data_IF_279449356113
#
_entry.id   IF_279449356113
#
_cell.length_a   1.000
_cell.length_b   1.000
_cell.length_c   1.000
_cell.angle_alpha   90.00
_cell.angle_beta   90.00
_cell.angle_gamma   90.00
#
_symmetry.space_group_name_H-M   'P 1'
#
loop_
_entity.id
_entity.type
_entity.pdbx_description
1 polymer ?
#
# COMPACT_ATOMS: atom_id res chain seq x y z
N UNK A 1 -4.39 -13.93 6.34
CA UNK A 1 -5.00 -12.94 7.44
C UNK A 1 -4.51 -11.71 7.06
N UNK A 2 -4.74 -10.54 6.64
CA UNK A 2 -4.04 -9.39 6.57
C UNK A 2 -4.82 -8.22 7.00
N UNK A 3 -5.03 -6.68 6.45
CA UNK A 3 -5.66 -5.72 7.07
C UNK A 3 -7.16 -5.64 6.58
N UNK A 4 -7.13 -6.65 5.55
CA UNK A 4 -9.16 -6.70 5.38
C UNK A 4 -9.78 -7.41 6.83
N UNK A 5 -8.85 -8.54 7.29
CA UNK A 5 -9.44 -9.40 8.32
C UNK A 5 -9.35 -7.72 9.70
N UNK A 6 -8.22 -7.05 9.83
CA UNK A 6 -8.46 -6.20 10.29
C UNK A 6 -9.42 -5.39 11.00
N UNK A 7 -9.95 -4.59 9.43
CA UNK A 7 -11.20 -3.91 9.26
C UNK A 7 -12.39 -4.85 9.48
N UNK A 8 -12.44 -5.72 9.17
CA UNK A 8 -13.55 -6.86 9.86
C UNK A 8 -13.52 -6.71 11.54
N UNK A 9 -12.19 -7.38 12.02
CA UNK A 9 -12.00 -7.27 13.60
C UNK A 9 -12.65 -5.95 14.14
N UNK A 10 -12.47 -4.97 13.38
CA UNK A 10 -12.53 -3.84 14.09
C UNK A 10 -14.03 -3.42 13.92
N UNK A 11 -14.65 -3.52 12.96
CA UNK A 11 -15.99 -3.30 12.67
C UNK A 11 -17.40 -4.22 13.62
N UNK A 12 -16.88 -5.45 13.45
CA UNK A 12 -17.34 -6.85 14.26
C UNK A 12 -17.17 -7.30 16.06
N UNK A 13 -16.08 -5.91 16.44
CA UNK A 13 -15.61 -5.92 18.20
C UNK A 13 -14.66 -7.52 18.04
N UNK A 14 -14.55 -7.98 17.34
CA UNK A 14 -13.72 -9.48 17.30
C UNK A 14 -12.08 -9.48 17.65
N UNK A 15 -11.74 -9.87 18.55
CA UNK A 15 -10.04 -10.17 18.81
C UNK A 15 -9.62 -11.29 17.79
N UNK A 16 -8.71 -10.38 17.05
CA UNK A 16 -7.37 -11.46 16.26
C UNK A 16 -6.93 -12.12 17.40
N UNK A 17 -6.45 -13.20 16.76
CA UNK A 17 -5.55 -13.85 17.35
C UNK A 17 -3.71 -13.81 16.68
N UNK A 18 -3.13 -13.50 17.87
CA UNK A 18 -1.95 -12.89 17.89
C UNK A 18 -0.98 -13.57 17.22
N UNK A 19 -1.03 -15.07 16.99
CA UNK A 19 -0.20 -16.20 17.09
C UNK A 19 -0.76 -16.05 15.18
N UNK A 20 -2.03 -15.55 14.71
CA UNK A 20 -2.35 -15.56 13.23
C UNK A 20 -1.20 -14.01 12.75
N UNK A 21 -1.22 -13.31 13.55
CA UNK A 21 -0.34 -12.28 12.97
C UNK A 21 0.88 -12.13 13.32
N UNK A 22 1.49 -13.47 14.20
CA UNK A 22 3.14 -13.26 14.09
C UNK A 22 3.47 -14.66 12.94
N UNK A 23 2.47 -15.54 12.76
CA UNK A 23 3.02 -16.08 11.53
C UNK A 23 3.27 -15.77 10.46
N UNK A 24 2.00 -14.40 10.00
CA UNK A 24 1.52 -13.97 8.65
C UNK A 24 3.15 -12.73 8.42
N UNK A 25 3.47 -12.22 8.97
CA UNK A 25 4.82 -11.77 9.26
C UNK A 25 6.39 -12.69 9.32
N UNK A 26 6.68 -13.44 9.43
CA UNK A 26 7.47 -14.70 9.03
C UNK A 26 7.03 -15.31 7.67
N UNK A 27 5.69 -15.96 7.49
CA UNK A 27 5.68 -16.15 6.17
C UNK A 27 5.84 -14.96 5.24
N UNK A 28 5.39 -13.53 5.10
CA UNK A 28 5.68 -13.11 4.14
C UNK A 28 7.30 -12.71 4.61
N UNK A 29 8.16 -12.77 5.30
CA UNK A 29 9.49 -12.61 5.61
C UNK A 29 10.21 -13.52 4.41
N UNK A 30 9.33 -14.93 4.97
CA UNK A 30 10.12 -16.18 4.02
C UNK A 30 9.80 -15.98 2.33
N UNK A 31 9.28 -15.47 2.47
CA UNK A 31 8.61 -15.72 0.92
C UNK A 31 9.33 -14.26 0.23
N UNK A 32 9.19 -13.06 0.60
CA UNK A 32 10.10 -12.14 0.14
C UNK A 32 11.26 -12.37 0.41
N UNK A 33 12.16 -13.03 1.07
CA UNK A 33 13.58 -13.27 0.68
C UNK A 33 13.92 -14.40 -0.19
N UNK A 34 12.63 -15.32 0.10
CA UNK A 34 13.02 -16.37 -1.67
C UNK A 34 12.78 -15.68 -3.01
N UNK A 35 12.59 -14.33 -2.95
CA UNK A 35 12.48 -13.17 -3.77
C UNK A 35 10.97 -13.34 -4.66
N UNK A 36 9.95 -13.92 -3.92
CA UNK A 36 8.44 -13.59 -4.16
C UNK A 36 8.09 -12.39 -4.56
N UNK A 37 7.26 -12.20 -5.24
CA UNK A 37 7.07 -10.66 -5.84
C UNK A 37 5.45 -10.70 -5.10
N UNK A 38 5.90 -10.04 -3.32
CA UNK A 38 4.65 -9.70 -2.65
C UNK A 38 5.40 -8.45 -2.23
N UNK A 39 4.35 -7.76 -0.90
CA UNK A 39 4.48 -6.77 -0.32
C UNK A 39 5.10 -7.38 1.45
N UNK A 40 5.49 -6.03 1.78
CA UNK A 40 5.69 -6.38 3.57
C UNK A 40 4.52 -5.83 4.40
N UNK A 41 4.02 -4.62 3.55
CA UNK A 41 3.57 -3.32 4.70
C UNK A 41 2.07 -4.49 5.15
N UNK A 42 1.12 -5.23 4.56
CA UNK A 42 -0.07 -5.66 4.87
C UNK A 42 0.21 -7.14 5.86
N UNK A 43 1.10 -7.78 6.05
CA UNK A 43 1.38 -8.18 7.23
C UNK A 43 1.86 -7.19 8.10
N UNK A 44 2.56 -6.47 8.16
CA UNK A 44 3.01 -5.81 9.31
C UNK A 44 1.94 -5.00 10.08
N UNK A 45 1.00 -4.30 9.14
CA UNK A 45 0.16 -3.90 9.77
C UNK A 45 -0.47 -4.83 10.22
N UNK A 46 -1.03 -6.10 9.92
CA UNK A 46 -2.25 -6.80 10.40
C UNK A 46 -1.34 -7.33 11.66
N UNK A 47 -0.05 -7.91 11.67
CA UNK A 47 0.65 -8.43 13.12
C UNK A 47 0.51 -6.79 14.08
N UNK A 48 0.94 -5.78 13.68
CA UNK A 48 0.77 -4.27 14.91
C UNK A 48 -0.94 -4.35 15.24
N UNK A 49 -1.88 -4.89 14.85
CA UNK A 49 -3.44 -4.86 15.19
C UNK A 49 -3.41 -5.97 16.05
N UNK A 50 -2.78 -7.53 15.75
CA UNK A 50 -2.76 -8.15 16.41
C UNK A 50 -2.25 -8.31 17.76
N UNK A 51 -1.00 -7.31 17.63
CA UNK A 51 -0.32 -6.71 19.35
C UNK A 51 -0.84 -6.24 19.95
N UNK A 52 -1.55 -5.33 19.30
CA UNK A 52 -2.47 -3.95 20.11
C UNK A 52 -3.48 -4.68 20.77
N UNK A 53 -4.35 -5.46 20.15
CA UNK A 53 -5.25 -6.46 20.68
C UNK A 53 -4.86 -7.10 22.01
N UNK A 54 -3.73 -7.99 22.00
CA UNK A 54 -3.27 -8.94 22.75
C UNK A 54 -2.67 -8.14 23.79
N UNK A 55 -2.25 -6.80 23.77
CA UNK A 55 -1.84 -5.77 25.03
C UNK A 55 -2.86 -5.64 25.80
N UNK A 56 -4.65 -5.06 24.74
CA UNK A 56 -5.71 -4.75 25.48
C UNK A 56 -6.22 -5.89 26.44
N UNK A 57 -5.70 -6.55 26.56
CA UNK A 57 -6.14 -8.34 27.28
C UNK A 57 -6.15 -7.41 28.53
N UNK A 58 -5.33 -6.41 28.67
CA UNK A 58 -4.71 -6.06 30.63
C UNK A 58 -5.26 -4.77 30.48
N UNK A 59 -6.07 -4.08 29.62
CA UNK A 59 -6.00 -2.46 29.27
C UNK A 59 -7.61 -2.23 29.23
N UNK A 60 -8.36 -1.75 30.06
CA UNK A 60 -9.75 -1.80 29.55
C UNK A 60 -10.45 -0.53 28.88
N UNK A 61 -9.88 0.15 28.69
CA UNK A 61 -10.32 1.58 28.87
C UNK A 61 -10.30 1.93 27.27
N UNK A 62 -10.02 1.72 26.22
CA UNK A 62 -10.58 2.23 25.36
C UNK A 62 -11.40 1.36 23.83
N UNK A 63 -12.19 1.66 22.81
CA UNK A 63 -12.88 0.91 22.14
C UNK A 63 -11.67 0.00 20.87
N UNK A 64 -12.00 -1.63 20.75
CA UNK A 64 -10.70 -2.54 20.21
C UNK A 64 -10.65 -2.08 19.19
N UNK A 65 -11.74 -0.93 18.45
CA UNK A 65 -11.47 -0.34 16.90
C UNK A 65 -10.36 0.37 17.09
N UNK A 66 -10.15 1.42 17.72
CA UNK A 66 -9.42 2.48 18.21
C UNK A 66 -7.67 1.66 18.08
N UNK A 67 -8.06 0.63 19.16
CA UNK A 67 -6.76 -0.30 19.63
C UNK A 67 -5.97 -0.74 18.23
N UNK A 68 -7.23 -1.34 17.59
CA UNK A 68 -6.53 -2.15 16.37
C UNK A 68 -5.79 -1.21 15.03
N UNK A 69 -6.47 -0.05 15.21
CA UNK A 69 -6.38 1.10 14.62
C UNK A 69 -5.05 1.79 15.24
N UNK A 70 -5.03 1.69 16.27
CA UNK A 70 -3.54 2.20 16.96
C UNK A 70 -1.86 1.52 16.58
N UNK A 71 -2.50 0.07 16.81
CA UNK A 71 -1.71 -1.07 16.26
C UNK A 71 -1.05 -1.15 14.69
N UNK A 72 -1.83 -1.14 14.22
CA UNK A 72 -1.61 -0.76 12.59
C UNK A 72 -1.64 0.31 12.27
N UNK A 73 -1.89 1.62 12.58
CA UNK A 73 -0.86 3.06 12.39
C UNK A 73 0.21 3.17 12.86
N UNK A 74 0.61 2.78 13.72
CA UNK A 74 2.33 2.74 14.56
C UNK A 74 2.84 1.70 13.72
N UNK A 75 2.02 0.18 13.13
CA UNK A 75 3.19 -0.16 11.94
C UNK A 75 3.52 0.43 10.67
N UNK A 76 2.58 1.30 10.38
CA UNK A 76 2.62 2.26 9.16
C UNK A 76 4.17 3.37 9.73
N UNK A 77 3.52 3.87 10.22
CA UNK A 77 4.33 5.47 11.23
C UNK A 77 5.61 4.70 11.28
N UNK A 78 5.81 3.42 11.78
CA UNK A 78 7.31 3.03 11.85
C UNK A 78 8.16 2.64 10.57
N UNK A 79 7.41 2.50 9.47
CA UNK A 79 7.63 2.21 8.32
C UNK A 79 7.90 3.39 7.36
N UNK A 80 6.72 4.34 7.40
CA UNK A 80 6.81 5.19 6.27
C UNK A 80 7.42 6.83 6.93
N UNK A 81 8.20 6.56 8.26
CA UNK A 81 8.41 7.96 9.08
C UNK A 81 7.67 9.15 8.86
N UNK A 82 6.22 9.01 9.29
CA UNK A 82 4.71 9.55 8.74
C UNK A 82 3.95 9.54 9.91
N UNK A 83 4.14 9.62 11.08
CA UNK A 83 3.24 9.45 12.12
C UNK A 83 2.09 9.91 11.98
N UNK A 84 1.79 11.36 11.48
CA UNK A 84 0.39 12.05 11.48
C UNK A 84 -0.13 10.92 9.74
N UNK A 85 0.22 11.31 9.42
CA UNK A 85 -0.17 9.76 7.73
C UNK A 85 -1.04 8.94 8.22
N UNK A 86 0.42 8.13 9.17
CA UNK A 86 -0.24 6.87 9.71
C UNK A 86 -1.58 6.45 10.52
N UNK A 87 -1.48 7.71 11.57
CA UNK A 87 -2.49 8.07 12.10
C UNK A 87 -4.26 7.88 11.52
N UNK A 88 -3.81 8.76 9.97
CA UNK A 88 -5.30 9.14 9.32
C UNK A 88 -5.44 7.89 8.72
N UNK A 89 -4.31 7.25 8.24
CA UNK A 89 -4.52 5.89 8.01
C UNK A 89 -5.18 5.04 8.59
N UNK A 90 -4.74 4.62 9.56
CA UNK A 90 -5.59 4.12 10.96
C UNK A 90 -7.09 4.81 10.99
N UNK A 91 -8.03 6.11 10.75
CA UNK A 91 -8.77 6.29 10.74
C UNK A 91 -9.38 6.16 9.62
N UNK A 92 -9.00 6.27 8.55
CA UNK A 92 -9.64 6.17 7.04
C UNK A 92 -9.75 4.69 6.36
N UNK A 93 -8.98 3.69 6.57
CA UNK A 93 -8.50 2.26 5.95
C UNK A 93 -8.86 1.70 6.95
N UNK A 94 -8.73 1.34 8.57
CA UNK A 94 -9.00 0.52 9.49
C UNK A 94 -10.52 0.47 10.13
N UNK A 95 -9.64 1.52 11.03
CA UNK A 95 -11.39 1.99 11.90
C UNK A 95 -12.95 2.23 10.60
N UNK A 96 -12.73 3.09 9.84
CA UNK A 96 -13.42 3.89 9.13
C UNK A 96 -14.31 4.75 9.43
N UNK A 97 -14.55 5.22 11.03
CA UNK A 97 -14.92 6.17 11.61
C UNK A 97 -14.21 7.39 12.14
N UNK A 98 -14.90 8.56 11.39
CA UNK A 98 -14.15 9.52 12.13
C UNK A 98 -15.30 10.01 13.23
N UNK A 99 -14.71 9.82 14.35
CA UNK A 99 -15.43 10.83 15.88
C UNK A 99 -14.61 11.14 16.57
N UNK A 100 -15.33 11.55 17.61
CA UNK A 100 -14.34 12.94 18.29
C UNK A 100 -13.75 12.13 19.34
N UNK A 101 -13.49 10.94 19.53
CA UNK A 101 -12.96 10.37 21.07
C UNK A 101 -12.07 9.58 20.29
N UNK A 102 -11.43 9.05 18.82
CA UNK A 102 -10.85 8.12 18.77
C UNK A 102 -9.18 8.76 18.24
N UNK A 103 -8.98 9.81 18.21
CA UNK A 103 -7.72 10.20 16.91
C UNK A 103 -6.49 10.35 18.33
N UNK A 104 -6.79 10.61 19.53
CA UNK A 104 -5.34 11.15 20.62
C UNK A 104 -4.51 9.89 20.86
N UNK A 105 -5.33 8.76 21.22
CA UNK A 105 -4.39 7.18 21.60
C UNK A 105 -3.76 6.87 20.17
N UNK A 106 -4.53 6.76 18.67
CA UNK A 106 -3.91 6.49 18.09
C UNK A 106 -2.84 7.46 17.39
N UNK A 107 -2.34 8.55 17.52
CA UNK A 107 -1.98 9.43 17.50
C UNK A 107 -0.81 9.23 18.26
N UNK A 108 -0.73 9.27 19.40
CA UNK A 108 0.20 8.83 20.37
C UNK A 108 1.07 8.00 20.54
N UNK A 109 0.26 6.40 19.90
CA UNK A 109 0.92 5.54 19.52
C UNK A 109 1.55 5.71 18.35
N UNK A 110 1.28 6.24 17.32
CA UNK A 110 2.03 6.30 16.02
C UNK A 110 3.41 7.13 16.02
N UNK A 111 3.03 8.27 16.72
CA UNK A 111 4.43 8.76 16.99
C UNK A 111 5.16 8.21 18.17
N UNK A 112 5.06 7.25 19.21
CA UNK A 112 6.13 6.45 19.76
C UNK A 112 6.70 5.91 18.75
N UNK A 113 5.73 5.11 17.80
CA UNK A 113 6.43 3.95 17.10
C UNK A 113 7.59 4.61 16.19
N UNK A 114 6.90 6.11 15.56
CA UNK A 114 7.67 6.81 14.86
C UNK A 114 9.02 6.77 15.63
N UNK A 115 8.95 7.42 17.25
CA UNK A 115 10.12 7.89 17.61
C UNK A 115 11.18 7.02 18.07
N UNK A 116 10.67 5.39 18.48
CA UNK A 116 11.13 4.32 18.52
C UNK A 116 12.07 4.10 17.35
N UNK A 117 11.35 4.14 16.16
CA UNK A 117 11.85 3.38 14.84
C UNK A 117 12.83 4.68 14.54
N UNK A 118 13.19 5.92 14.23
CA UNK A 118 13.96 6.65 14.51
C UNK A 118 15.41 6.38 15.33
N UNK A 119 14.89 6.35 16.56
CA UNK A 119 16.15 5.46 17.57
C UNK A 119 16.70 4.59 17.23
N UNK A 120 16.03 3.30 16.31
CA UNK A 120 16.64 2.00 16.03
C UNK A 120 17.39 2.22 14.86
N UNK A 121 16.77 3.17 13.63
CA UNK A 121 17.05 2.96 12.70
C UNK A 121 17.77 4.33 11.51
N UNK A 122 17.81 5.38 12.26
CA UNK A 122 17.75 6.68 11.48
C UNK A 122 16.61 7.42 11.02
N UNK A 123 17.33 7.99 10.31
CA UNK A 123 16.55 8.82 9.03
C UNK A 123 16.62 7.68 7.86
N UNK A 124 15.08 7.17 7.61
CA UNK A 124 15.23 5.97 6.88
C UNK A 124 13.97 6.26 6.23
N UNK A 125 13.57 7.61 5.38
CA UNK A 125 12.32 8.57 4.47
C UNK A 125 12.54 7.72 3.51
N UNK A 126 11.78 6.87 2.98
CA UNK A 126 11.68 6.53 1.43
C UNK A 126 11.83 7.07 0.54
N UNK A 127 11.25 8.76 0.45
CA UNK A 127 11.11 9.59 -0.28
C UNK A 127 12.20 10.63 0.49
N UNK A 128 13.47 11.23 -0.24
CA UNK A 128 14.29 12.42 0.38
C UNK A 128 13.93 12.88 -1.10
N UNK A 129 13.29 14.10 -1.07
CA UNK A 129 13.13 15.35 -2.29
C UNK A 129 13.72 16.72 -1.72
N UNK A 130 14.39 16.88 -1.87
CA UNK A 130 14.66 18.45 -1.12
C UNK A 130 14.24 19.35 -1.65
N UNK A 131 14.16 19.28 -3.39
CA UNK A 131 13.84 20.30 -3.83
C UNK A 131 12.18 20.45 -4.26
N UNK A 132 11.40 21.57 -3.08
CA UNK A 132 10.24 21.82 -3.61
C UNK A 132 9.19 21.97 -5.24
N UNK A 133 8.58 21.56 -5.71
CA UNK A 133 8.19 21.70 -7.37
C UNK A 133 7.13 23.09 -7.64
N UNK A 134 7.30 23.73 -8.61
CA UNK A 134 6.87 24.55 -9.00
C UNK A 134 5.05 24.51 -8.94
N UNK A 135 4.69 25.31 -8.58
CA UNK A 135 2.69 24.74 -8.81
C UNK A 135 2.31 25.79 -10.30
N UNK A 136 2.45 25.31 -11.12
CA UNK A 136 1.59 25.87 -12.11
C UNK A 136 0.85 24.69 -13.13
N UNK A 137 0.42 25.74 -14.13
CA UNK A 137 -0.57 24.79 -14.55
C UNK A 137 0.16 23.37 -15.30
N UNK A 138 1.08 22.98 -15.82
CA UNK A 138 1.91 22.18 -16.62
C UNK A 138 1.97 21.08 -14.99
N UNK A 139 2.30 20.96 -14.21
CA UNK A 139 2.55 19.98 -13.41
C UNK A 139 1.07 19.58 -12.78
N UNK A 140 0.61 20.54 -12.43
CA UNK A 140 -0.94 20.56 -11.83
C UNK A 140 -1.43 19.71 -13.39
N UNK A 141 -1.35 20.02 -14.55
CA UNK A 141 -2.44 18.35 -15.67
C UNK A 141 -1.44 17.23 -15.70
N UNK A 142 0.39 17.25 -15.29
CA UNK A 142 0.74 16.13 -15.25
C UNK A 142 -0.10 14.74 -14.47
N UNK A 143 0.01 16.24 -13.06
CA UNK A 143 -0.01 15.25 -12.16
C UNK A 143 -2.09 14.93 -11.89
N UNK A 144 -2.70 15.31 -12.75
CA UNK A 144 -4.19 15.08 -13.39
C UNK A 144 -4.11 13.89 -14.65
N UNK A 145 -3.05 14.13 -15.23
CA UNK A 145 -2.81 12.47 -16.36
C UNK A 145 -2.59 11.42 -15.43
N UNK A 146 -1.20 11.68 -14.46
CA UNK A 146 -0.36 10.57 -13.69
C UNK A 146 -1.70 9.89 -12.97
N UNK A 147 -2.85 10.98 -12.32
CA UNK A 147 -4.02 10.26 -11.61
C UNK A 147 -4.42 9.39 -12.40
N UNK A 148 -4.98 9.55 -13.65
CA UNK A 148 -5.87 8.70 -14.32
C UNK A 148 -5.27 7.74 -14.47
N UNK A 149 -3.85 7.70 -15.02
CA UNK A 149 -3.35 6.45 -15.34
C UNK A 149 -3.39 5.76 -14.20
N UNK A 150 -3.01 6.13 -12.75
CA UNK A 150 -2.91 5.57 -11.83
C UNK A 150 -4.29 4.61 -11.57
N UNK A 151 -4.90 5.51 -11.55
CA UNK A 151 -6.41 4.96 -11.35
C UNK A 151 -6.33 3.61 -12.45
N UNK A 152 -5.86 3.65 -13.88
CA UNK A 152 -6.68 2.79 -14.49
C UNK A 152 -5.73 1.36 -13.75
N UNK A 153 -4.46 1.54 -13.79
CA UNK A 153 -3.61 0.16 -13.79
C UNK A 153 -3.88 0.09 -12.18
N UNK A 154 -3.89 1.05 -11.39
CA UNK A 154 -4.59 0.27 -10.28
C UNK A 154 -6.05 -0.59 -10.23
N UNK A 155 -6.74 -0.05 -11.36
CA UNK A 155 -7.85 -0.87 -11.31
C UNK A 155 -7.21 -2.42 -11.75
N UNK A 156 -6.60 -2.18 -13.22
CA UNK A 156 -6.15 -4.09 -13.37
C UNK A 156 -5.43 -4.45 -11.98
N UNK A 157 -5.18 -4.14 -11.46
CA UNK A 157 -4.30 -4.76 -10.65
C UNK A 157 -5.28 -5.32 -9.40
N UNK A 158 -6.31 -4.68 -8.76
CA UNK A 158 -7.12 -4.74 -8.09
C UNK A 158 -8.24 -5.83 -8.83
N UNK A 159 -8.80 -5.88 -9.94
CA UNK A 159 -9.27 -6.58 -10.74
C UNK A 159 -8.06 -8.30 -10.63
N UNK A 160 -7.21 -7.87 -11.22
CA UNK A 160 -6.13 -9.32 -11.21
C UNK A 160 -5.95 -10.26 -9.69
N UNK A 161 -5.24 -9.07 -8.80
CA UNK A 161 -5.15 -9.50 -7.52
C UNK A 161 -6.49 -10.29 -7.28
N UNK A 162 -7.97 -10.00 -7.55
CA UNK A 162 -8.92 -10.70 -6.48
C UNK A 162 -9.50 -11.58 -7.34
N UNK A 163 -9.48 -11.55 -8.67
CA UNK A 163 -9.48 -13.04 -9.80
C UNK A 163 -8.94 -13.70 -9.52
N UNK A 164 -7.52 -13.51 -9.50
CA UNK A 164 -6.42 -14.74 -9.19
C UNK A 164 -7.01 -16.19 -8.53
N UNK A 165 -7.62 -15.97 -7.20
CA UNK A 165 -7.50 -17.29 -6.65
C UNK A 165 -8.50 -17.86 -7.48
N UNK A 166 -9.49 -17.51 -8.30
CA UNK A 166 -10.05 -18.59 -8.89
C UNK A 166 -9.69 -18.91 -9.77
N UNK A 167 -8.81 -18.43 -11.16
CA UNK A 167 -7.67 -19.11 -11.86
C UNK A 167 -7.03 -20.06 -11.28
N UNK A 168 -6.37 -19.92 -10.03
CA UNK A 168 -5.48 -20.85 -9.32
C UNK A 168 -6.56 -22.11 -8.85
N UNK A 169 -7.77 -21.77 -8.66
CA UNK A 169 -8.45 -22.78 -8.34
C UNK A 169 -8.91 -24.03 -9.90
N UNK A 170 -9.05 -22.90 -10.76
CA UNK A 170 -9.38 -23.53 -11.80
C UNK A 170 -8.41 -24.25 -12.75
N UNK A 171 -6.83 -23.79 -12.29
CA UNK A 171 -5.82 -24.79 -12.52
C UNK A 171 -5.62 -25.87 -12.32
N UNK A 172 -6.85 -26.62 -11.50
CA UNK A 172 -6.66 -27.69 -11.20
C UNK A 172 -5.56 -28.34 -9.77
N UNK A 173 -4.70 -27.70 -9.70
CA UNK A 173 -3.48 -27.47 -9.04
C UNK A 173 -3.79 -28.13 -7.14
N UNK A 174 -3.55 -29.32 -6.54
CA UNK A 174 -3.35 -29.04 -5.29
C UNK A 174 -2.56 -28.31 -4.67
N UNK A 175 -3.28 -27.96 -3.45
CA UNK A 175 -3.24 -26.72 -2.95
C UNK A 175 -1.54 -26.30 -2.18
N UNK A 176 -1.39 -27.80 -2.09
CA UNK A 176 -0.06 -27.99 -1.96
C UNK A 176 1.43 -27.87 -2.41
N UNK A 177 0.45 -27.51 -4.19
CA UNK A 177 1.96 -27.58 -5.20
C UNK A 177 1.53 -26.09 -6.17
N UNK A 178 0.03 -25.20 -5.76
CA UNK A 178 0.23 -24.19 -6.02
C UNK A 178 1.39 -23.24 -6.13
N UNK A 179 2.37 -23.02 -4.94
CA UNK A 179 3.14 -22.18 -4.84
C UNK A 179 4.40 -22.44 -5.43
N UNK A 180 4.20 -23.92 -5.79
CA UNK A 180 5.48 -23.83 -6.80
C UNK A 180 5.65 -23.56 -8.46
N UNK A 181 4.53 -22.88 -8.47
CA UNK A 181 4.12 -22.46 -10.19
C UNK A 181 4.92 -21.20 -10.71
N UNK A 182 4.06 -19.97 -9.28
CA UNK A 182 5.14 -18.90 -9.55
C UNK A 182 6.31 -18.97 -8.83
N UNK A 183 6.74 -19.62 -7.75
CA UNK A 183 8.30 -19.81 -7.68
C UNK A 183 9.35 -20.36 -9.00
N UNK A 184 8.87 -21.63 -9.91
CA UNK A 184 9.49 -22.09 -11.15
C UNK A 184 9.37 -20.71 -12.06
N UNK A 185 8.32 -19.63 -12.38
CA UNK A 185 8.45 -18.46 -13.10
C UNK A 185 9.55 -17.39 -12.64
N UNK A 186 9.75 -16.95 -11.32
CA UNK A 186 10.34 -16.80 -10.80
C UNK A 186 11.55 -16.64 -11.06
N UNK A 187 11.97 -17.92 -10.42
CA UNK A 187 13.81 -18.70 -10.60
C UNK A 187 14.13 -18.60 -12.51
N UNK A 188 13.26 -19.18 -13.06
CA UNK A 188 13.32 -18.65 -14.96
C UNK A 188 13.46 -17.10 -15.25
N UNK A 189 12.95 -16.46 -14.38
CA UNK A 189 13.22 -15.22 -14.71
C UNK A 189 13.83 -14.52 -14.55
N UNK A 190 14.64 -14.62 -12.78
CA UNK A 190 15.37 -13.96 -11.90
C UNK A 190 16.90 -13.76 -12.99
N UNK A 191 17.60 -14.46 -13.63
CA UNK A 191 19.06 -14.11 -14.04
C UNK A 191 18.17 -12.82 -15.38
N UNK A 192 17.08 -12.59 -15.87
CA UNK A 192 16.74 -11.57 -17.16
C UNK A 192 16.19 -10.20 -16.31
N UNK A 193 15.60 -10.69 -15.28
CA UNK A 193 14.71 -9.62 -14.76
C UNK A 193 15.06 -9.54 -13.16
N UNK A 194 16.05 -9.03 -12.64
CA UNK A 194 16.26 -9.30 -11.35
C UNK A 194 15.21 -8.21 -10.64
N UNK A 195 15.15 -7.08 -11.23
CA UNK A 195 13.80 -5.93 -11.00
C UNK A 195 13.19 -6.66 -10.17
N UNK A 196 12.28 -7.70 -10.87
CA UNK A 196 11.47 -8.00 -10.89
C UNK A 196 11.29 -8.62 -8.87
N UNK A 197 12.06 -9.17 -8.56
CA UNK A 197 12.09 -9.83 -7.28
C UNK A 197 11.88 -9.19 -5.82
N UNK A 198 11.57 -10.01 -4.95
CA UNK A 198 10.92 -9.56 -3.86
C UNK A 198 10.14 -8.20 -3.90
N UNK A 199 9.89 -7.37 -2.77
CA UNK A 199 9.75 -6.02 -2.68
C UNK A 199 9.83 -5.04 -3.63
N UNK A 200 10.90 -4.82 -4.74
CA UNK A 200 11.07 -4.12 -5.84
C UNK A 200 11.64 -2.56 -5.39
N UNK A 201 11.84 -2.29 -4.13
CA UNK A 201 12.11 -1.20 -3.53
C UNK A 201 13.45 -1.05 -4.02
N UNK A 202 14.86 -1.44 -4.28
CA UNK A 202 15.45 -1.27 -4.78
C UNK A 202 15.74 -0.45 -6.63
N UNK A 203 14.16 -1.01 -6.87
CA UNK A 203 14.08 -0.96 -8.64
C UNK A 203 13.40 0.67 -8.37
N UNK A 204 12.70 1.14 -7.22
CA UNK A 204 12.39 2.69 -7.28
C UNK A 204 13.15 3.40 -7.33
N UNK A 205 13.60 2.89 -6.08
CA UNK A 205 15.42 3.94 -5.76
C UNK A 205 16.24 4.23 -7.31
N UNK A 206 16.17 3.26 -7.89
CA UNK A 206 16.97 3.59 -9.03
C UNK A 206 15.95 3.80 -10.48
N UNK A 207 14.61 3.96 -10.24
CA UNK A 207 13.48 4.78 -10.97
C UNK A 207 13.69 6.09 -10.64
N UNK A 208 13.77 6.20 -9.49
CA UNK A 208 13.65 7.59 -8.50
C UNK A 208 14.87 8.32 -8.80
N UNK A 209 16.39 7.88 -9.09
CA UNK A 209 17.63 8.15 -9.56
C UNK A 209 17.83 8.46 -10.91
N UNK A 210 16.48 8.06 -12.05
CA UNK A 210 17.04 7.98 -12.93
C UNK A 210 17.44 7.31 -13.83
N UNK A 211 18.08 6.05 -13.63
CA UNK A 211 19.05 5.35 -13.43
C UNK A 211 18.40 4.08 -14.48
N UNK A 212 17.41 3.96 -15.03
CA UNK A 212 16.73 3.13 -15.49
C UNK A 212 15.76 3.51 -16.78
N UNK A 213 16.57 2.63 -17.84
CA UNK A 213 15.57 2.82 -19.32
C UNK A 213 14.28 2.77 -19.62
N UNK A 214 13.47 3.99 -19.82
CA UNK A 214 11.88 3.67 -20.65
C UNK A 214 11.20 2.59 -20.68
N UNK A 215 12.24 1.71 -21.18
CA UNK A 215 11.29 0.04 -22.16
C UNK A 215 11.58 -0.69 -20.68
N UNK A 216 12.31 -0.72 -19.81
CA UNK A 216 12.88 -1.59 -18.70
C UNK A 216 11.55 -0.91 -17.85
N UNK A 217 11.36 0.18 -17.74
CA UNK A 217 10.58 0.66 -16.82
C UNK A 217 8.68 0.15 -16.78
N UNK A 218 8.84 0.30 -18.54
CA UNK A 218 7.46 -0.14 -18.94
C UNK A 218 7.23 -1.64 -18.40
N UNK A 219 8.24 -2.59 -18.75
CA UNK A 219 8.07 -4.26 -18.93
C UNK A 219 8.04 -4.14 -17.28
N UNK A 220 8.86 -3.56 -16.03
CA UNK A 220 8.48 -4.06 -15.19
C UNK A 220 7.44 -3.40 -14.25
N UNK A 221 6.59 -2.73 -14.71
CA UNK A 221 5.11 -2.20 -14.50
C UNK A 221 4.12 -3.26 -15.17
N UNK A 222 4.38 -3.34 -15.90
CA UNK A 222 3.21 -5.24 -16.30
C UNK A 222 3.73 -6.14 -15.84
N UNK A 223 5.44 -6.48 -15.54
CA UNK A 223 5.78 -7.53 -14.87
C UNK A 223 5.22 -7.85 -13.73
N UNK A 224 5.59 -6.74 -12.29
CA UNK A 224 5.20 -6.81 -11.40
C UNK A 224 3.44 -7.12 -11.09
N UNK A 225 2.69 -6.15 -11.63
CA UNK A 225 0.98 -6.89 -12.14
C UNK A 225 1.05 -8.21 -11.96
N UNK A 226 1.41 -8.60 -12.87
CA UNK A 226 1.76 -10.21 -13.24
C UNK A 226 2.27 -11.29 -12.47
N UNK A 227 2.94 -11.26 -11.51
CA UNK A 227 3.91 -12.05 -10.83
C UNK A 227 3.53 -11.93 -9.27
N UNK A 228 2.89 -10.68 -9.13
CA UNK A 228 2.53 -10.24 -7.46
C UNK A 228 0.63 -10.99 -7.37
N UNK A 229 0.31 -11.11 -8.42
CA UNK A 229 -1.06 -11.33 -8.59
C UNK A 229 -0.82 -12.92 -8.97
N UNK A 230 0.45 -13.57 -9.51
CA UNK A 230 0.11 -15.08 -9.53
C UNK A 230 0.71 -15.61 -8.11
N UNK A 231 1.69 -14.57 -7.64
CA UNK A 231 2.53 -15.21 -5.88
C UNK A 231 0.58 -15.05 -5.56
N UNK A 232 0.26 -14.25 -5.11
CA UNK A 232 -1.03 -14.26 -4.14
C UNK A 232 -1.94 -14.83 -4.51
N UNK A 233 -2.19 -15.13 -6.03
CA UNK A 233 -3.43 -16.50 -6.41
C UNK A 233 -2.86 -17.52 -6.35
N UNK A 234 -1.69 -18.07 -5.96
CA UNK A 234 -1.32 -19.45 -6.06
C UNK A 234 -0.87 -19.47 -4.82
N UNK A 235 -1.40 -18.82 -3.66
CA UNK A 235 -1.11 -19.27 -2.50
C UNK A 235 0.13 -18.78 -1.58
N UNK A 236 1.07 -17.37 -2.24
CA UNK A 236 1.79 -16.76 -1.86
C UNK A 236 1.12 -16.20 -0.39
N UNK A 237 2.26 -16.02 0.35
CA UNK A 237 1.60 -14.78 1.32
C UNK A 237 2.32 -13.44 1.27
N UNK A 238 1.65 -11.93 1.51
CA UNK A 238 2.09 -11.19 1.67
C UNK A 238 1.24 -10.31 1.40
N UNK A 239 1.62 -9.13 1.51
CA UNK A 239 1.00 -7.77 0.89
C UNK A 239 0.70 -7.30 -0.19
N UNK A 240 -0.32 -6.13 -0.66
CA UNK A 240 -0.35 -5.72 -1.91
C UNK A 240 0.35 -4.24 -2.18
N UNK A 241 0.47 -3.46 -0.99
CA UNK A 241 1.10 -2.47 -0.73
C UNK A 241 2.27 -2.41 -1.37
N UNK A 242 2.89 -2.80 -1.16
CA UNK A 242 4.44 -2.74 -1.89
C UNK A 242 4.75 -3.02 -3.30
N UNK A 243 3.84 -3.97 -3.83
CA UNK A 243 3.39 -3.55 -5.35
C UNK A 243 3.17 -2.40 -5.89
N UNK A 244 2.25 -1.92 -5.03
CA UNK A 244 1.32 -0.66 -5.45
C UNK A 244 2.40 0.28 -5.54
N UNK A 245 2.74 0.15 -5.06
CA UNK A 245 3.92 1.39 -4.52
C UNK A 245 4.93 1.57 -5.64
N UNK A 246 5.40 0.26 -5.61
CA UNK A 246 6.31 -0.19 -7.07
C UNK A 246 5.77 -0.13 -8.26
N UNK A 247 4.50 -0.28 -8.75
CA UNK A 247 4.29 0.33 -9.97
C UNK A 247 3.63 1.33 -10.53
N UNK A 248 3.23 2.19 -9.27
CA UNK A 248 2.81 3.89 -9.16
C UNK A 248 4.21 4.32 -9.32
N UNK A 249 5.29 3.82 -8.42
CA UNK A 249 6.67 4.62 -9.17
C UNK A 249 7.42 4.60 -10.27
N UNK A 250 7.28 3.16 -10.92
CA UNK A 250 7.17 2.86 -12.21
C UNK A 250 6.41 4.66 -13.37
N UNK A 251 4.85 4.05 -12.99
CA UNK A 251 4.48 5.00 -13.87
C UNK A 251 5.08 6.45 -13.79
N UNK A 252 5.18 7.04 -12.55
CA UNK A 252 5.87 8.72 -12.29
C UNK A 252 6.90 8.42 -13.05
N UNK A 253 8.23 7.28 -12.77
CA UNK A 253 9.39 7.66 -13.74
C UNK A 253 9.29 7.65 -15.12
N UNK A 254 8.01 6.92 -15.79
CA UNK A 254 7.97 7.18 -17.27
C UNK A 254 7.76 8.64 -17.64
N UNK A 255 7.04 9.12 -16.91
CA UNK A 255 6.32 10.92 -16.85
C UNK A 255 8.11 11.78 -16.50
N UNK A 256 8.41 11.23 -15.55
CA UNK A 256 10.03 11.86 -15.38
C UNK A 256 10.78 11.77 -16.45
N UNK A 257 11.18 10.30 -16.88
CA UNK A 257 12.08 10.07 -18.32
C UNK A 257 11.57 10.85 -19.27
N UNK A 258 10.76 10.72 -19.69
CA UNK A 258 9.69 11.29 -20.76
C UNK A 258 10.09 12.82 -20.72
N UNK A 259 10.04 13.64 -19.30
CA UNK A 259 10.55 15.13 -18.91
C UNK A 259 12.05 14.99 -19.61
N UNK A 260 12.41 14.43 -19.09
CA UNK A 260 14.14 14.59 -18.73
C UNK A 260 14.68 14.78 -20.21
N UNK A 261 13.95 13.78 -21.48
CA UNK A 261 14.33 13.82 -22.57
C UNK A 261 14.01 14.82 -23.79
N UNK A 262 12.95 15.32 -22.70
CA UNK A 262 12.65 16.95 -23.79
C UNK A 262 13.32 17.75 -23.19
N UNK A 263 14.55 18.09 -22.04
CA UNK A 263 15.48 19.21 -21.60
C UNK A 263 15.06 19.81 -21.02
N UNK A 264 13.44 19.32 -20.00
CA UNK A 264 13.20 19.94 -18.67
C UNK A 264 13.41 19.26 -17.56
N UNK A 265 13.80 19.76 -16.54
CA UNK A 265 14.65 19.50 -15.04
C UNK A 265 13.33 18.94 -14.32
N UNK A 266 13.76 17.61 -13.98
CA UNK A 266 12.73 16.32 -13.48
C UNK A 266 12.48 16.87 -11.84
N UNK A 267 10.98 17.14 -12.11
CA UNK A 267 10.31 16.89 -10.59
C UNK A 267 9.99 15.44 -10.70
N UNK A 268 10.34 15.18 -9.40
CA UNK A 268 9.89 13.93 -8.51
C UNK A 268 8.39 13.17 -8.82
N UNK A 269 7.86 13.19 -9.76
CA UNK A 269 6.19 12.23 -10.73
C UNK A 269 6.82 10.82 -9.97
N UNK A 270 7.96 10.19 -9.54
CA UNK A 270 7.83 9.33 -9.30
C UNK A 270 7.00 8.96 -8.00
N UNK A 271 6.94 10.08 -7.15
CA UNK A 271 6.79 9.70 -5.75
C UNK A 271 4.70 9.87 -6.18
N UNK A 272 4.64 10.54 -6.87
CA UNK A 272 3.17 10.89 -7.22
C UNK A 272 2.38 10.06 -7.72
N UNK A 273 2.73 9.04 -8.57
CA UNK A 273 2.63 7.87 -9.22
C UNK A 273 2.64 6.61 -8.02
N UNK A 274 3.66 6.49 -7.24
CA UNK A 274 3.43 5.78 -6.12
C UNK A 274 2.40 5.92 -5.30
N UNK A 275 2.11 7.09 -4.38
CA UNK A 275 1.16 7.32 -3.28
C UNK A 275 0.00 7.48 -4.56
N UNK A 276 -0.86 7.80 -5.41
CA UNK A 276 -1.62 7.59 -6.18
C UNK A 276 -2.12 5.92 -6.13
N UNK A 277 -0.99 4.98 -6.71
CA UNK A 277 -1.53 3.90 -7.01
C UNK A 277 -2.03 3.12 -5.58
N UNK A 278 -1.19 3.59 -4.57
CA UNK A 278 -1.12 2.79 -3.30
C UNK A 278 -2.58 3.56 -2.29
N UNK A 279 -2.68 4.80 -2.30
CA UNK A 279 -4.19 4.92 -2.01
C UNK A 279 -4.97 4.29 -2.65
N UNK A 280 -4.98 4.10 -4.03
CA UNK A 280 -6.27 3.74 -4.67
C UNK A 280 -6.69 2.35 -4.56
N UNK A 281 -4.76 1.44 -4.39
CA UNK A 281 -5.49 0.02 -3.95
C UNK A 281 -5.91 -0.02 -2.49
N UNK A 282 -5.27 0.79 -1.42
CA UNK A 282 -6.06 0.12 -0.19
C UNK A 282 -7.65 1.78 0.38
N UNK A 283 -7.57 2.48 -0.53
CA UNK A 283 -9.02 3.39 -0.37
C UNK A 283 -8.81 4.15 1.02
N UNK A 284 -7.24 4.66 1.12
CA UNK A 284 -7.16 5.90 1.80
C UNK A 284 -6.14 7.06 1.40
N UNK A 285 -7.23 8.03 0.59
CA UNK A 285 -6.39 9.32 -0.42
C UNK A 285 -5.94 10.02 0.65
N UNK A 286 -6.61 10.80 1.52
CA UNK A 286 -6.17 11.77 2.33
C UNK A 286 -5.04 11.17 3.30
N UNK A 287 -4.87 9.59 3.98
CA UNK A 287 -3.26 9.24 5.13
C UNK A 287 -2.40 9.22 3.60
N UNK A 288 -2.57 9.05 2.49
CA UNK A 288 -1.79 8.90 1.26
C UNK A 288 -1.11 10.39 1.28
N UNK A 289 -1.79 11.51 0.85
CA UNK A 289 -1.31 12.89 0.22
C UNK A 289 -0.92 13.47 2.15
N UNK A 290 -0.83 12.81 3.14
CA UNK A 290 -0.43 13.20 4.73
C UNK A 290 0.83 12.28 4.83
N UNK A 291 1.27 11.04 4.32
CA UNK A 291 2.13 10.27 4.37
C UNK A 291 3.30 10.99 3.39
N UNK A 292 2.68 11.62 2.03
CA UNK A 292 3.79 11.93 1.18
C UNK A 292 4.25 13.91 1.60
N UNK A 293 3.51 14.56 2.13
CA UNK A 293 3.64 15.31 2.88
C UNK A 293 4.83 15.24 4.13
N UNK A 294 4.72 14.44 5.60
CA UNK A 294 5.53 14.32 5.94
C UNK A 294 6.76 13.71 5.64
N UNK A 295 6.93 12.91 4.43
CA UNK A 295 7.75 11.82 4.40
C UNK A 295 8.85 13.42 3.42
N UNK A 296 8.37 14.33 2.60
CA UNK A 296 8.54 15.22 1.73
C UNK A 296 9.19 16.28 2.86
N UNK A 297 8.35 17.07 3.42
CA UNK A 297 8.06 18.24 4.29
C UNK A 297 8.16 19.15 3.24
N UNK A 298 7.46 18.64 2.10
CA UNK A 298 6.96 20.05 0.95
C UNK A 298 5.48 20.03 0.84
N UNK A 299 5.18 21.18 1.03
CA UNK A 299 3.56 21.61 1.23
C UNK A 299 3.33 21.30 -0.56
N UNK A 300 4.15 21.52 -0.95
CA UNK A 300 3.47 21.92 -3.04
C UNK A 300 3.65 20.10 -3.37
N UNK A 301 4.08 19.23 -2.94
CA UNK A 301 4.49 18.14 -3.38
C UNK A 301 3.09 17.58 -2.61
N UNK A 302 3.11 17.81 -1.33
CA UNK A 302 1.46 17.56 -1.21
C UNK A 302 0.36 17.61 -1.82
N UNK A 303 0.18 19.13 -2.42
CA UNK A 303 -1.02 19.90 -2.71
C UNK A 303 -1.15 18.73 -4.54
N UNK A 304 0.06 18.52 -5.13
CA UNK A 304 0.37 17.59 -6.40
C UNK A 304 -0.36 16.64 -6.58
N UNK A 305 0.13 15.63 -5.02
CA UNK A 305 -0.14 14.30 -4.66
C UNK A 305 -1.84 14.28 -4.37
N UNK A 306 -2.26 15.20 -3.89
CA UNK A 306 -3.67 15.08 -3.44
C UNK A 306 -4.74 15.20 -4.93
N UNK A 307 -3.77 15.80 -5.92
CA UNK A 307 -4.42 15.98 -7.05
C UNK A 307 -4.56 14.63 -7.77
N UNK A 308 -3.51 14.10 -8.32
CA UNK A 308 -3.35 12.88 -8.94
C UNK A 308 -4.42 11.48 -7.62
N UNK A 309 -3.82 11.79 -6.45
CA UNK A 309 -4.73 10.72 -5.86
C UNK A 309 -5.89 10.93 -5.88
N UNK A 310 -6.91 12.06 -5.37
CA UNK A 310 -8.01 12.00 -5.59
C UNK A 310 -8.76 11.74 -6.58
N UNK A 311 -7.89 12.34 -7.92
CA UNK A 311 -8.56 11.30 -9.56
C UNK A 311 -8.49 9.67 -9.37
N UNK A 312 -7.24 9.38 -9.31
CA UNK A 312 -6.73 7.44 -9.00
C UNK A 312 -7.98 7.43 -8.17
N UNK A 313 -8.13 7.55 -7.35
CA UNK A 313 -8.72 7.15 -5.89
C UNK A 313 -10.31 6.88 -6.69
N UNK A 314 -11.21 8.12 -7.14
CA UNK A 314 -12.74 8.18 -8.07
C UNK A 314 -12.45 7.27 -8.79
N UNK A 315 -11.48 7.33 -9.84
CA UNK A 315 -11.57 6.16 -10.81
C UNK A 315 -11.76 5.31 -10.89
N UNK A 316 -10.90 4.18 -9.58
CA UNK A 316 -11.06 3.31 -9.03
C UNK A 316 -12.49 2.88 -8.71
N UNK A 317 -13.22 3.83 -7.55
CA UNK A 317 -13.91 3.82 -7.16
C UNK A 317 -15.32 3.55 -7.57
N UNK A 318 -15.04 4.21 -8.82
CA UNK A 318 -16.32 4.12 -10.04
C UNK A 318 -16.83 2.28 -10.24
N UNK A 319 -15.78 2.09 -10.41
CA UNK A 319 -15.50 0.55 -11.15
C UNK A 319 -15.41 -0.70 -10.03
N UNK A 320 -14.51 -0.20 -8.75
CA UNK A 320 -14.15 -1.82 -8.24
C UNK A 320 -14.69 -1.52 -6.82
N UNK A 321 -15.27 -0.19 -6.19
CA UNK A 321 -15.88 0.25 -4.99
C UNK A 321 -14.04 0.53 -4.41
N UNK A 322 -14.29 0.82 -2.86
CA UNK A 322 -13.55 2.12 -2.42
C UNK A 322 -11.80 1.24 -2.05
N UNK A 323 -11.72 -0.01 -1.94
CA UNK A 323 -10.59 -0.88 -1.64
C UNK A 323 -10.23 -2.21 -1.95
N UNK A 324 -9.29 -2.52 -2.45
CA UNK A 324 -8.69 -3.86 -2.47
C UNK A 324 -9.45 -4.93 -1.33
N UNK A 325 -9.25 -4.19 0.17
CA UNK A 325 -9.62 -5.50 0.97
C UNK A 325 -11.12 -4.95 1.40
N UNK A 326 -11.93 -4.16 0.74
CA UNK A 326 -13.42 -4.66 0.54
C UNK A 326 -13.50 -5.59 -0.67
N UNK A 327 -13.46 -5.62 -1.60
CA UNK A 327 -13.78 -6.26 -2.58
C UNK A 327 -12.81 -8.44 -1.96
N UNK A 328 -12.01 -7.87 -1.01
CA UNK A 328 -11.96 -9.25 -0.48
C UNK A 328 -12.52 -9.38 0.36
N UNK A 329 -13.56 -8.52 1.16
CA UNK A 329 -14.65 -9.16 2.27
C UNK A 329 -15.27 -9.36 1.42
N UNK A 330 -15.98 -8.49 0.43
CA UNK A 330 -17.01 -8.85 -0.01
C UNK A 330 -16.93 -10.17 -1.06
N UNK A 331 -15.97 -10.94 -1.71
CA UNK A 331 -15.60 -11.90 -1.99
C UNK A 331 -16.15 -13.60 -1.13
N UNK A 332 -15.45 -13.22 0.22
CA UNK A 332 -16.25 -13.57 1.71
C UNK A 332 -17.49 -13.41 2.08
N UNK A 333 -18.35 -12.51 1.43
CA UNK A 333 -19.62 -12.25 1.79
C UNK A 333 -19.81 -11.41 2.99
N UNK A 334 -18.71 -10.99 3.50
CA UNK A 334 -18.84 -10.17 4.61
C UNK A 334 -18.87 -8.72 3.99
N UNK A 335 -19.70 -8.06 4.85
CA UNK A 335 -20.72 -6.21 4.26
C UNK A 335 -20.15 -5.69 4.93
N UNK A 336 -19.12 -4.88 4.52
CA UNK A 336 -18.40 -3.67 5.86
C UNK A 336 -19.33 -2.33 5.58
N UNK A 337 -19.58 -2.36 6.73
CA UNK A 337 -20.52 -1.03 6.97
C UNK A 337 -19.52 0.34 6.95
N UNK A 338 -19.75 1.02 6.18
CA UNK A 338 -19.26 2.22 6.03
C UNK A 338 -20.27 3.41 6.75
N UNK A 339 -19.69 5.14 7.40
CA UNK A 339 -20.54 5.86 7.85
C UNK A 339 -21.21 6.35 6.99
N UNK A 340 -21.10 6.41 5.76
CA UNK A 340 -23.01 6.76 4.95
C UNK A 340 -23.61 6.43 5.02
N UNK A 341 -23.35 5.06 5.27
CA UNK A 341 -25.14 4.05 5.09
C UNK A 341 -25.81 4.61 6.28
N UNK A 342 -24.68 4.89 7.58
CA UNK A 342 -25.61 5.83 8.74
C UNK A 342 -26.33 6.87 9.24
N UNK A 343 -26.21 7.35 7.96
CA UNK A 343 -27.04 8.59 7.75
C UNK A 343 -27.85 9.02 6.43
N UNK A 344 -28.27 7.62 5.90
CA UNK A 344 -29.39 7.39 5.22
C UNK A 344 -30.39 7.17 6.19
N UNK A 345 -30.92 8.14 6.65
CA UNK A 345 -32.47 7.71 7.13
C UNK A 345 -32.87 6.61 7.77
#
# INVERSE_FOLDING_TARGET
HGPADLIHFAQYDKAPDLRAGFLSSILALNNLSGGASVGMFGPLVHFGGCLSAWLQRNTTRLPRDVVLGAGAGAAIAAVFSAPIGAAVFAHEAIIRRFGAFGPGPVLACTFASYLVSMLLLGDHRFFKIDDAPVLDAQNMLIALVLGVASGLVSMLYIYAVTEAPKLAKASGIPLQWRPLLPAAILFAISPVLPHLLGAGLGSVNLAMAGNIAISLVIVLLFAKILMTTLCLGFGYFGGVFTPALFFGAMLGSIVDLSLANAGTITSSFVMLGAASCVATVIGAPVAATVIVFEMTGSYEWAVLSMISVVVAAQISRSFMGRSLFDRQLASRGIVVKDDRQSVAI
#
